data_IF_714924708350
#
_entry.id   IF_714924708350
#
_cell.length_a   1.000
_cell.length_b   1.000
_cell.length_c   1.000
_cell.angle_alpha   90.00
_cell.angle_beta   90.00
_cell.angle_gamma   90.00
#
_symmetry.space_group_name_H-M   'P 1'
#
loop_
_entity.id
_entity.type
_entity.pdbx_description
1 polymer ?
#
# COMPACT_ATOMS: atom_id res chain seq x y z
N UNK A 1 -12.40 -0.34 25.14
CA UNK A 1 -11.88 0.86 24.51
C UNK A 1 -11.76 2.32 24.27
N UNK A 2 -10.76 2.74 24.59
CA UNK A 2 -10.97 4.43 24.72
C UNK A 2 -10.42 4.96 23.75
N UNK A 3 -11.45 5.99 23.30
CA UNK A 3 -11.43 8.03 22.45
C UNK A 3 -11.61 8.54 23.28
N UNK A 4 -10.31 9.78 23.20
CA UNK A 4 -10.00 10.88 23.56
C UNK A 4 -9.92 10.67 25.28
N UNK A 5 -9.41 9.63 25.64
CA UNK A 5 -9.33 9.38 27.31
C UNK A 5 -10.77 8.69 27.70
N UNK A 6 -12.23 8.98 26.91
CA UNK A 6 -13.00 8.37 27.11
C UNK A 6 -13.53 6.62 27.14
N UNK A 7 -14.22 6.06 28.07
CA UNK A 7 -14.40 4.52 27.66
C UNK A 7 -16.03 4.96 26.56
N UNK A 8 -15.69 4.06 25.57
CA UNK A 8 -16.56 4.01 24.38
C UNK A 8 -16.66 2.32 24.47
N UNK A 9 -18.00 2.04 24.23
CA UNK A 9 -18.72 0.66 23.81
C UNK A 9 -18.04 0.24 22.48
N UNK A 10 -17.47 -1.22 22.75
CA UNK A 10 -16.33 -1.93 21.63
C UNK A 10 -17.28 -3.25 21.96
N UNK A 11 -16.92 -3.87 20.47
CA UNK A 11 -16.81 -5.52 20.60
C UNK A 11 -15.62 -5.71 20.09
N UNK A 12 -15.41 -6.94 19.97
CA UNK A 12 -14.50 -7.80 19.72
C UNK A 12 -14.28 -8.00 18.04
N UNK A 13 -12.80 -8.00 17.51
CA UNK A 13 -12.84 -7.54 16.21
C UNK A 13 -13.47 -8.78 15.55
N UNK A 14 -13.40 -9.93 16.05
CA UNK A 14 -14.16 -11.22 15.21
C UNK A 14 -15.58 -10.27 14.54
N UNK A 15 -16.50 -10.09 16.05
CA UNK A 15 -17.38 -9.98 16.17
C UNK A 15 -17.91 -8.69 15.32
N UNK A 16 -17.06 -7.46 15.08
CA UNK A 16 -17.49 -6.74 14.18
C UNK A 16 -17.32 -6.89 13.36
N UNK A 17 -16.06 -8.11 12.24
CA UNK A 17 -16.02 -8.06 11.09
C UNK A 17 -17.29 -8.75 10.26
N UNK A 18 -17.71 -9.99 11.57
CA UNK A 18 -18.44 -10.86 11.61
C UNK A 18 -20.09 -9.90 10.77
N UNK A 19 -20.05 -9.08 11.83
CA UNK A 19 -21.17 -8.12 11.91
C UNK A 19 -21.24 -7.22 10.40
N UNK A 20 -20.17 -7.07 10.03
CA UNK A 20 -19.63 -6.06 8.74
C UNK A 20 -20.06 -6.65 7.76
N UNK A 21 -19.43 -8.23 7.40
CA UNK A 21 -19.73 -9.26 6.26
C UNK A 21 -20.95 -9.42 6.43
N UNK A 22 -21.57 -9.82 7.02
CA UNK A 22 -23.60 -9.53 7.69
C UNK A 22 -24.36 -8.39 6.96
N UNK A 23 -23.41 -7.06 7.53
CA UNK A 23 -24.29 -6.14 6.76
C UNK A 23 -24.25 -5.82 5.22
N UNK A 24 -22.84 -6.73 4.49
CA UNK A 24 -22.59 -6.37 3.31
C UNK A 24 -23.24 -7.11 2.38
N UNK A 25 -23.95 -8.18 2.82
CA UNK A 25 -24.70 -9.44 2.20
C UNK A 25 -25.73 -8.78 1.89
N UNK A 26 -26.45 -7.92 2.33
CA UNK A 26 -27.63 -7.30 2.58
C UNK A 26 -27.72 -6.20 1.79
N UNK A 27 -26.84 -5.75 0.93
CA UNK A 27 -26.77 -4.61 -0.30
C UNK A 27 -26.53 -5.53 -1.07
N UNK A 28 -25.65 -6.56 -1.18
CA UNK A 28 -25.59 -7.34 -2.84
C UNK A 28 -24.46 -6.29 -3.38
N UNK A 29 -23.60 -6.93 -4.52
CA UNK A 29 -22.94 -6.30 -5.71
C UNK A 29 -22.13 -5.37 -4.83
N UNK A 30 -21.67 -5.66 -4.00
CA UNK A 30 -21.16 -4.23 -3.37
C UNK A 30 -19.86 -3.59 -3.53
N UNK A 31 -19.52 -2.42 -3.87
CA UNK A 31 -17.81 -1.78 -3.88
C UNK A 31 -17.53 -1.08 -2.91
N UNK A 32 -16.45 -1.46 -2.62
CA UNK A 32 -16.29 -0.43 -1.44
C UNK A 32 -15.06 0.92 -1.99
N UNK A 33 -15.98 2.04 -1.45
CA UNK A 33 -15.39 3.43 -1.43
C UNK A 33 -14.39 3.91 -0.70
N UNK A 34 -13.38 4.25 -0.45
CA UNK A 34 -12.02 4.95 0.60
C UNK A 34 -11.78 5.56 0.04
N UNK A 35 -10.96 7.02 0.65
CA UNK A 35 -10.07 7.50 0.11
C UNK A 35 -8.78 7.47 0.37
N UNK A 36 -7.49 7.24 -0.26
CA UNK A 36 -6.30 6.59 -0.19
C UNK A 36 -6.46 5.57 0.35
N UNK A 37 -7.29 4.20 -0.07
CA UNK A 37 -7.76 3.09 1.06
C UNK A 37 -6.91 2.01 0.14
N UNK A 38 -6.63 1.86 -0.98
CA UNK A 38 -5.77 1.02 -1.38
C UNK A 38 -4.32 0.25 -0.70
N UNK A 39 -3.61 1.78 0.20
CA UNK A 39 -1.96 2.07 0.47
C UNK A 39 -2.39 1.82 1.87
N UNK A 40 -3.83 2.39 2.86
CA UNK A 40 -3.70 2.22 4.26
C UNK A 40 -4.84 1.28 4.39
N UNK A 41 -6.39 1.57 4.30
CA UNK A 41 -7.40 1.07 5.12
C UNK A 41 -7.65 -0.55 4.71
N UNK A 42 -7.49 -0.58 3.15
CA UNK A 42 -8.00 -2.16 2.30
C UNK A 42 -6.77 -3.33 2.94
N UNK A 43 -4.87 -2.64 3.21
CA UNK A 43 -4.34 -3.49 4.06
C UNK A 43 -4.56 -3.82 5.37
N UNK A 44 -5.30 -3.10 5.94
CA UNK A 44 -5.53 -3.38 7.31
C UNK A 44 -7.15 -4.18 7.51
N UNK A 45 -7.82 -4.34 6.77
CA UNK A 45 -9.15 -4.58 6.58
C UNK A 45 -8.35 -6.02 6.31
N UNK A 46 -7.66 -6.61 5.51
CA UNK A 46 -7.64 -8.05 4.52
C UNK A 46 -7.10 -8.64 5.62
N UNK A 47 -5.90 -7.89 6.37
CA UNK A 47 -5.12 -8.40 7.53
C UNK A 47 -6.11 -8.75 8.55
N UNK A 48 -6.86 -8.29 9.11
CA UNK A 48 -7.67 -8.79 10.24
C UNK A 48 -8.43 -9.87 9.71
N UNK A 49 -9.17 -9.20 8.50
CA UNK A 49 -10.01 -10.81 8.43
C UNK A 49 -9.15 -12.10 7.72
N UNK A 50 -7.85 -12.09 7.47
CA UNK A 50 -7.17 -13.02 7.49
C UNK A 50 -6.67 -13.41 8.78
N UNK A 51 -6.72 -12.77 9.61
CA UNK A 51 -6.42 -13.47 10.98
C UNK A 51 -7.08 -14.02 11.55
N UNK A 52 -8.66 -13.27 11.80
CA UNK A 52 -9.74 -14.07 11.80
C UNK A 52 -10.66 -15.39 10.92
N UNK A 53 -9.90 -15.78 10.35
CA UNK A 53 -10.77 -17.05 9.07
C UNK A 53 -11.62 -16.13 8.44
N UNK A 54 -12.38 -15.04 8.12
CA UNK A 54 -13.21 -14.28 7.69
C UNK A 54 -12.68 -13.71 5.67
N UNK A 55 -11.68 -14.22 5.48
CA UNK A 55 -11.26 -13.38 4.33
C UNK A 55 -12.30 -14.13 3.12
N UNK A 56 -12.35 -15.27 3.36
CA UNK A 56 -13.49 -15.85 1.80
C UNK A 56 -14.60 -15.55 2.25
N UNK A 57 -15.54 -15.47 3.38
CA UNK A 57 -16.85 -14.97 3.64
C UNK A 57 -16.40 -13.53 2.99
N UNK A 58 -15.62 -12.43 3.29
CA UNK A 58 -15.96 -11.43 2.47
C UNK A 58 -15.55 -11.00 1.57
N UNK A 59 -14.79 -11.96 0.35
CA UNK A 59 -14.31 -12.01 -0.76
C UNK A 59 -15.84 -12.42 -1.29
N UNK A 60 -16.82 -13.14 -0.69
CA UNK A 60 -17.97 -13.34 -1.63
C UNK A 60 -18.80 -12.05 -1.67
N UNK A 61 -18.77 -11.33 -0.67
CA UNK A 61 -19.87 -10.14 -0.57
C UNK A 61 -19.66 -9.04 -1.64
N UNK A 62 -18.02 -8.76 -1.48
CA UNK A 62 -17.52 -7.57 -2.01
C UNK A 62 -17.00 -7.99 -3.51
N UNK A 63 -17.32 -7.33 -4.39
CA UNK A 63 -16.85 -6.81 -5.97
C UNK A 63 -15.74 -6.39 -6.32
N UNK A 64 -15.12 -4.77 -5.54
CA UNK A 64 -14.27 -4.41 -5.72
C UNK A 64 -14.27 -3.28 -4.90
N UNK A 65 -12.83 -2.87 -5.09
CA UNK A 65 -12.44 -1.19 -4.34
C UNK A 65 -12.70 -0.22 -5.15
N UNK A 66 -12.83 0.84 -4.75
CA UNK A 66 -12.30 2.28 -5.49
C UNK A 66 -11.49 2.98 -4.39
N UNK A 67 -10.37 3.44 -4.86
CA UNK A 67 -9.57 4.10 -4.20
C UNK A 67 -9.83 5.47 -4.82
N UNK A 68 -10.69 6.73 -4.43
CA UNK A 68 -10.43 8.04 -4.56
C UNK A 68 -9.70 8.95 -4.66
N UNK A 69 -8.21 8.45 -4.06
CA UNK A 69 -7.15 9.78 -4.29
C UNK A 69 -6.62 9.73 -5.66
N UNK A 70 -6.66 8.55 -6.09
CA UNK A 70 -5.99 9.04 -7.50
C UNK A 70 -7.36 9.41 -8.12
N UNK A 71 -8.60 8.93 -8.60
CA UNK A 71 -9.94 8.93 -9.32
C UNK A 71 -9.42 10.39 -9.33
N UNK A 72 -9.62 11.56 -7.89
CA UNK A 72 -9.86 12.41 -7.66
C UNK A 72 -8.89 13.68 -8.28
N UNK A 73 -8.14 13.05 -8.51
CA UNK A 73 -6.55 13.54 -9.63
C UNK A 73 -6.66 14.31 -10.90
N UNK A 74 -7.78 12.80 -11.17
CA UNK A 74 -7.93 12.91 -12.89
C UNK A 74 -9.94 13.90 -12.63
N UNK A 75 -10.36 13.49 -12.01
CA UNK A 75 -11.62 14.10 -12.12
C UNK A 75 -11.13 15.52 -11.96
N UNK A 76 -10.81 16.36 -10.86
CA UNK A 76 -10.52 17.38 -10.68
C UNK A 76 -9.26 17.80 -10.78
N UNK A 77 -8.33 18.26 -11.64
CA UNK A 77 -6.90 18.20 -11.75
C UNK A 77 -6.69 19.58 -10.86
N UNK A 78 -5.17 19.66 -11.00
CA UNK A 78 -4.44 21.02 -10.25
C UNK A 78 -4.57 21.42 -8.83
N UNK A 79 -5.33 20.66 -8.32
CA UNK A 79 -5.34 21.10 -6.91
C UNK A 79 -4.31 20.79 -5.65
N UNK A 80 -4.14 21.99 -4.97
CA UNK A 80 -3.10 22.34 -4.21
C UNK A 80 -2.72 21.12 -3.42
N UNK A 81 -4.03 19.73 -2.58
CA UNK A 81 -3.76 19.05 -1.65
C UNK A 81 -5.50 18.01 -2.65
N UNK A 82 -5.08 17.04 -2.30
CA UNK A 82 -5.81 15.88 -2.43
C UNK A 82 -6.12 14.84 -1.23
N UNK A 83 -6.00 15.54 -0.39
CA UNK A 83 -5.93 14.76 1.19
C UNK A 83 -7.53 15.38 1.06
N UNK A 84 -8.30 14.56 1.57
CA UNK A 84 -10.05 14.15 2.38
C UNK A 84 -10.31 15.69 2.59
N UNK A 85 -9.78 16.07 3.70
CA UNK A 85 -10.68 17.35 4.25
C UNK A 85 -10.01 18.52 3.44
N UNK A 86 -8.69 18.62 2.82
CA UNK A 86 -8.99 19.42 1.70
C UNK A 86 -9.47 19.83 0.80
N UNK A 87 -9.48 18.30 0.04
CA UNK A 87 -10.41 18.86 -1.00
C UNK A 87 -11.98 18.72 -0.70
N UNK A 88 -12.60 18.26 0.37
CA UNK A 88 -13.80 18.68 1.05
C UNK A 88 -13.82 20.58 0.94
N UNK A 89 -12.84 21.01 1.98
CA UNK A 89 -12.95 22.24 1.70
C UNK A 89 -12.82 23.21 1.01
N UNK A 90 -12.51 22.70 -0.02
CA UNK A 90 -12.16 23.00 -1.88
C UNK A 90 -13.47 23.16 -2.43
N UNK A 91 -14.12 22.50 -2.34
CA UNK A 91 -15.50 22.03 -3.23
C UNK A 91 -16.56 22.65 -2.31
N UNK A 92 -16.45 22.58 -1.09
CA UNK A 92 -17.84 23.07 0.00
C UNK A 92 -17.43 24.40 0.38
N UNK A 93 -15.93 24.84 0.62
CA UNK A 93 -16.01 25.75 1.80
C UNK A 93 -16.25 25.16 3.47
N UNK A 94 -16.15 24.00 3.43
CA UNK A 94 -16.66 23.79 4.49
C UNK A 94 -15.28 22.91 5.46
N UNK A 95 -15.53 22.88 6.77
CA UNK A 95 -14.08 21.53 7.42
C UNK A 95 -15.13 20.37 7.86
N UNK A 96 -14.71 19.62 8.27
CA UNK A 96 -15.57 18.67 9.17
C UNK A 96 -14.35 17.81 10.07
N UNK A 97 -15.14 16.86 11.06
CA UNK A 97 -13.92 16.51 12.38
C UNK A 97 -13.23 15.67 11.41
N UNK A 98 -12.51 15.53 10.56
CA UNK A 98 -11.42 14.57 9.76
C UNK A 98 -10.65 13.84 11.31
N UNK A 99 -10.41 12.10 10.98
CA UNK A 99 -10.14 11.46 11.93
C UNK A 99 -11.20 10.55 12.85
N UNK A 100 -12.40 11.29 12.87
CA UNK A 100 -13.44 10.31 12.76
C UNK A 100 -13.90 9.56 11.79
N UNK A 101 -14.41 8.06 11.80
CA UNK A 101 -14.46 7.60 10.68
C UNK A 101 -15.73 7.75 10.44
N UNK A 102 -16.91 7.92 11.49
CA UNK A 102 -18.07 8.34 10.48
C UNK A 102 -18.24 9.76 9.29
N UNK A 103 -17.45 10.38 10.25
CA UNK A 103 -17.42 11.52 9.67
C UNK A 103 -16.69 11.44 8.31
N UNK A 104 -15.54 11.23 8.49
CA UNK A 104 -14.60 10.84 6.95
C UNK A 104 -15.76 10.49 5.77
N UNK A 105 -16.27 9.12 6.36
CA UNK A 105 -17.38 8.84 5.08
C UNK A 105 -18.16 8.87 4.75
N UNK A 106 -18.82 10.32 5.51
CA UNK A 106 -19.84 11.25 5.47
C UNK A 106 -19.28 12.08 4.00
N UNK A 107 -18.28 12.43 4.72
CA UNK A 107 -17.74 13.65 4.10
C UNK A 107 -17.25 12.97 2.21
N UNK A 108 -16.50 11.84 2.49
CA UNK A 108 -16.26 11.07 1.37
C UNK A 108 -17.45 10.79 0.36
N UNK A 109 -18.83 10.16 0.49
CA UNK A 109 -20.06 10.43 0.02
C UNK A 109 -20.62 11.56 -0.46
N UNK A 110 -20.20 12.72 0.53
CA UNK A 110 -20.78 13.96 -0.25
C UNK A 110 -19.85 14.62 -1.79
N UNK A 111 -18.57 14.29 -1.23
CA UNK A 111 -17.52 14.64 -2.30
C UNK A 111 -17.60 13.64 -3.68
N UNK A 112 -17.73 12.50 -3.58
CA UNK A 112 -18.52 11.56 -4.64
C UNK A 112 -19.58 11.65 -5.11
N UNK A 113 -20.20 12.48 -4.88
CA UNK A 113 -21.63 12.76 -5.22
C UNK A 113 -21.55 14.39 -5.85
N UNK A 114 -20.81 14.96 -5.33
CA UNK A 114 -20.39 16.43 -5.97
C UNK A 114 -20.03 15.88 -6.82
N UNK A 115 -18.49 15.53 -7.08
CA UNK A 115 -17.71 15.05 -8.05
C UNK A 115 -18.09 14.25 -9.26
N UNK A 116 -19.52 13.41 -9.28
CA UNK A 116 -19.92 12.59 -9.91
C UNK A 116 -19.16 11.91 -10.88
N UNK A 117 -17.74 11.21 -10.52
CA UNK A 117 -17.23 10.18 -11.84
C UNK A 117 -17.97 10.09 -12.85
N UNK A 118 -17.32 9.41 -13.79
CA UNK A 118 -17.49 9.00 -14.97
C UNK A 118 -17.73 7.50 -14.79
N UNK A 119 -18.68 6.35 -15.21
CA UNK A 119 -18.50 5.07 -15.22
C UNK A 119 -16.74 4.38 -15.36
N UNK A 120 -16.21 5.13 -17.05
CA UNK A 120 -15.09 4.64 -17.28
C UNK A 120 -14.11 5.37 -15.96
N UNK A 121 -14.02 6.23 -15.14
CA UNK A 121 -13.24 6.64 -14.40
C UNK A 121 -13.36 5.97 -13.01
N UNK A 122 -14.64 5.17 -13.16
CA UNK A 122 -15.00 4.91 -11.71
C UNK A 122 -14.06 3.23 -11.60
N UNK A 123 -14.41 2.86 -13.24
CA UNK A 123 -13.77 1.64 -13.38
C UNK A 123 -11.99 1.39 -13.68
N UNK A 124 -11.60 2.70 -14.34
CA UNK A 124 -10.33 3.02 -14.40
C UNK A 124 -9.23 2.59 -13.12
N UNK A 125 -10.15 3.30 -11.79
CA UNK A 125 -9.47 3.11 -10.70
C UNK A 125 -10.58 2.12 -9.64
N UNK A 126 -11.17 1.22 -10.16
CA UNK A 126 -11.25 0.36 -9.38
C UNK A 126 -10.14 -0.69 -9.10
N UNK A 127 -10.49 -1.59 -8.07
CA UNK A 127 -9.48 -2.49 -8.39
C UNK A 127 -10.37 -3.98 -7.93
N UNK A 128 -10.35 -4.84 -8.35
CA UNK A 128 -10.60 -6.61 -8.23
C UNK A 128 -10.18 -6.91 -6.89
N UNK A 129 -10.84 -7.89 -6.27
CA UNK A 129 -10.29 -8.85 -4.96
C UNK A 129 -8.83 -9.08 -5.41
N UNK A 130 -8.92 -9.66 -6.38
CA UNK A 130 -7.37 -10.12 -6.65
C UNK A 130 -6.64 -9.14 -6.81
N UNK A 131 -6.49 -7.91 -7.82
CA UNK A 131 -5.24 -7.04 -7.60
C UNK A 131 -5.10 -6.73 -6.49
N UNK A 132 -5.93 -6.75 -5.21
CA UNK A 132 -5.86 -6.20 -3.61
C UNK A 132 -4.90 -7.47 -3.83
N UNK A 133 -5.24 -8.08 -3.41
CA UNK A 133 -4.87 -9.07 -2.62
C UNK A 133 -2.61 -9.23 -3.22
N UNK A 134 -2.82 -9.31 -3.91
CA UNK A 134 -1.98 -9.29 -5.19
C UNK A 134 -1.27 -7.95 -4.32
N UNK A 135 -1.77 -6.71 -4.04
CA UNK A 135 -0.48 -5.72 -3.55
C UNK A 135 -0.65 -6.00 -1.95
N UNK A 136 -1.60 -6.26 -1.31
CA UNK A 136 -1.21 -6.95 -0.09
C UNK A 136 -0.32 -8.00 -0.13
N UNK A 137 -0.16 -9.04 -0.53
CA UNK A 137 1.11 -10.01 -0.40
C UNK A 137 2.30 -9.22 -1.03
N UNK A 138 2.56 -8.87 -1.95
CA UNK A 138 3.67 -7.79 -2.28
C UNK A 138 4.02 -7.29 -1.33
N UNK A 139 2.98 -5.99 -0.29
CA UNK A 139 3.64 -5.83 0.40
C UNK A 139 3.97 -6.70 1.81
N UNK A 140 3.66 -7.66 1.80
CA UNK A 140 4.51 -8.37 3.05
C UNK A 140 5.62 -8.99 2.70
N UNK A 141 5.48 -9.45 1.49
CA UNK A 141 6.80 -9.85 1.19
C UNK A 141 8.04 -9.34 0.36
N UNK A 142 7.50 -7.97 0.69
CA UNK A 142 8.56 -6.41 0.93
C UNK A 142 9.06 -6.89 1.81
N UNK A 143 7.87 -6.48 2.93
CA UNK A 143 8.52 -6.41 4.64
C UNK A 143 9.11 -7.35 5.05
N UNK A 144 8.67 -8.53 4.42
CA UNK A 144 9.97 -10.14 5.07
C UNK A 144 11.34 -10.01 4.12
N UNK A 145 11.38 -9.14 3.14
CA UNK A 145 12.92 -9.36 2.01
C UNK A 145 13.21 -7.66 2.80
N UNK A 146 13.01 -7.05 3.79
CA UNK A 146 13.16 -5.64 4.29
C UNK A 146 13.85 -6.05 5.78
N UNK A 147 13.51 -7.29 6.23
CA UNK A 147 14.70 -7.81 7.37
C UNK A 147 15.52 -8.28 6.81
N UNK A 148 15.55 -9.29 5.42
CA UNK A 148 17.11 -9.96 5.41
C UNK A 148 17.72 -8.47 5.48
N UNK A 149 17.33 -7.14 4.39
CA UNK A 149 18.72 -6.04 4.47
C UNK A 149 19.24 -5.32 5.85
N UNK A 150 18.32 -5.94 6.65
CA UNK A 150 18.76 -5.29 8.42
C UNK A 150 20.05 -4.38 7.91
N UNK A 151 21.56 -6.14 8.37
CA UNK A 151 22.51 -6.06 8.34
C UNK A 151 22.74 -4.85 7.49
N UNK A 152 22.68 -4.47 6.36
CA UNK A 152 23.22 -3.22 5.53
C UNK A 152 22.65 -1.94 5.97
N UNK A 153 21.63 -2.04 6.13
CA UNK A 153 21.05 -0.35 6.89
C UNK A 153 21.88 -0.42 8.08
N UNK A 154 22.33 -1.61 9.17
CA UNK A 154 22.73 -1.35 10.32
C UNK A 154 24.13 -0.75 10.41
N UNK A 155 24.87 -1.56 9.21
CA UNK A 155 26.32 -1.08 9.06
C UNK A 155 26.39 0.54 8.01
N UNK A 156 25.15 1.01 7.89
CA UNK A 156 25.23 1.77 7.03
C UNK A 156 26.01 2.07 5.71
N UNK A 157 25.99 0.80 5.18
CA UNK A 157 26.35 0.15 3.52
C UNK A 157 25.29 1.00 2.74
N UNK A 158 23.54 1.20 3.57
CA UNK A 158 22.44 1.44 2.70
C UNK A 158 21.65 1.72 3.60
N UNK A 159 20.94 3.14 3.19
CA UNK A 159 19.40 3.62 3.75
C UNK A 159 18.86 2.87 3.60
N UNK A 160 17.54 3.37 4.78
CA UNK A 160 16.59 2.57 4.59
C UNK A 160 15.18 3.10 3.08
N UNK A 161 15.88 3.95 2.86
CA UNK A 161 14.92 4.21 1.33
C UNK A 161 15.39 3.52 0.51
N UNK A 162 16.66 3.18 0.30
CA UNK A 162 17.63 2.17 0.02
C UNK A 162 17.30 0.39 -0.35
N UNK A 163 17.10 0.20 0.97
CA UNK A 163 17.07 -1.47 1.43
C UNK A 163 14.97 -1.21 1.18
N UNK A 164 14.70 -0.44 1.46
CA UNK A 164 13.08 -0.35 0.89
C UNK A 164 13.19 -0.86 -0.37
N UNK A 165 13.71 0.28 -1.59
CA UNK A 165 13.80 0.31 -2.59
C UNK A 165 14.30 -1.38 -3.56
N UNK A 166 15.14 -2.03 -3.21
CA UNK A 166 15.70 -3.41 -2.71
C UNK A 166 14.88 -4.46 -2.66
N UNK A 167 14.09 -4.29 -0.99
CA UNK A 167 13.12 -5.38 -1.10
C UNK A 167 11.60 -5.44 -2.04
N UNK A 168 11.16 -3.64 -2.24
CA UNK A 168 10.21 -3.92 -3.19
C UNK A 168 10.61 -4.30 -4.85
N UNK A 169 11.79 -4.04 -4.81
CA UNK A 169 12.28 -5.29 -6.14
C UNK A 169 12.01 -6.61 -6.33
N UNK A 170 11.67 -6.89 -5.31
CA UNK A 170 11.78 -9.02 -4.92
C UNK A 170 12.77 -8.92 -4.26
N UNK A 171 13.71 -7.61 -4.01
CA UNK A 171 15.79 -8.68 -3.94
C UNK A 171 15.61 -8.57 -2.24
N UNK A 172 16.46 -9.37 -1.28
CA UNK A 172 16.61 -8.92 0.24
C UNK A 172 18.25 -9.82 -0.24
N UNK A 173 18.71 -10.06 1.56
CA UNK A 173 20.36 -10.25 1.09
C UNK A 173 20.66 -11.42 0.80
N UNK A 174 20.00 -12.70 0.80
CA UNK A 174 20.19 -14.34 0.08
C UNK A 174 20.34 -13.67 -1.65
N UNK A 175 19.39 -12.53 -2.09
CA UNK A 175 19.36 -12.75 -3.66
C UNK A 175 21.21 -12.09 -4.04
N UNK A 176 21.34 -10.68 -2.95
CA UNK A 176 22.82 -10.14 -3.01
C UNK A 176 23.42 -10.98 -2.97
N UNK A 177 23.71 -11.76 -1.70
CA UNK A 177 24.76 -12.83 -1.57
C UNK A 177 25.03 -13.98 -3.04
N UNK A 178 24.23 -13.84 -3.77
CA UNK A 178 23.97 -14.90 -4.70
C UNK A 178 24.93 -14.01 -6.24
N UNK A 179 23.72 -12.99 -6.24
CA UNK A 179 24.43 -12.61 -7.49
C UNK A 179 26.15 -11.79 -7.16
N UNK A 180 26.71 -11.49 -6.16
CA UNK A 180 27.42 -11.37 -6.01
C UNK A 180 28.50 -12.32 -6.07
N UNK A 181 28.19 -13.57 -5.29
CA UNK A 181 29.01 -14.89 -5.54
C UNK A 181 29.53 -15.09 -7.06
N UNK A 182 28.28 -14.84 -8.08
CA UNK A 182 28.40 -15.29 -9.33
C UNK A 182 29.49 -14.37 -9.71
N UNK A 183 29.25 -12.82 -10.10
CA UNK A 183 30.44 -11.92 -10.39
C UNK A 183 30.39 -10.83 -9.96
N UNK A 184 30.82 -11.00 -8.53
CA UNK A 184 31.42 -10.04 -7.29
C UNK A 184 30.74 -8.72 -7.91
N UNK A 185 31.39 -7.60 -7.64
CA UNK A 185 30.49 -6.14 -8.10
C UNK A 185 29.55 -6.15 -9.37
N UNK A 186 30.25 -6.81 -10.47
CA UNK A 186 29.53 -6.33 -11.74
C UNK A 186 28.20 -7.49 -11.59
N UNK A 187 27.97 -8.78 -11.06
CA UNK A 187 26.87 -9.09 -10.44
C UNK A 187 25.42 -8.56 -10.13
N UNK A 188 26.58 -7.58 -8.97
CA UNK A 188 25.39 -6.64 -8.13
C UNK A 188 24.91 -5.38 -8.99
N UNK A 189 25.58 -5.22 -9.63
CA UNK A 189 25.63 -4.09 -10.76
C UNK A 189 24.44 -4.40 -12.18
N UNK A 190 24.51 -5.57 -12.38
CA UNK A 190 23.56 -6.27 -13.53
C UNK A 190 22.41 -6.70 -12.83
N UNK A 191 22.33 -7.01 -11.47
CA UNK A 191 20.81 -7.12 -10.90
C UNK A 191 20.51 -6.05 -10.73
N UNK A 192 21.17 -4.70 -10.16
CA UNK A 192 20.77 -3.67 -9.62
C UNK A 192 20.13 -2.71 -10.94
N UNK A 193 20.62 -2.92 -12.18
CA UNK A 193 20.51 -1.74 -12.70
C UNK A 193 19.25 -2.77 -14.22
N UNK A 194 19.13 -4.05 -13.73
CA UNK A 194 18.40 -4.95 -14.99
C UNK A 194 17.22 -3.46 -15.10
N UNK A 195 16.47 -3.74 -16.35
CA UNK A 195 15.50 -3.01 -16.90
C UNK A 195 14.28 -3.43 -16.70
N UNK A 196 13.42 -3.04 -15.65
CA UNK A 196 11.90 -3.26 -15.62
C UNK A 196 11.36 -2.20 -16.15
N UNK A 197 10.07 -2.63 -17.76
CA UNK A 197 9.50 -2.57 -18.29
C UNK A 197 9.19 -0.98 -18.52
N UNK A 198 10.35 -0.07 -18.15
CA UNK A 198 10.69 0.89 -18.86
C UNK A 198 12.20 0.75 -19.32
N UNK A 199 12.67 1.47 -20.66
CA UNK A 199 13.97 1.16 -20.79
C UNK A 199 14.59 2.38 -20.00
N UNK A 200 14.54 2.87 -19.28
CA UNK A 200 15.44 4.12 -18.81
C UNK A 200 15.58 3.80 -17.16
N UNK A 201 14.20 2.90 -16.77
CA UNK A 201 13.93 2.62 -15.38
C UNK A 201 15.36 1.20 -14.45
N UNK A 202 16.14 1.52 -14.11
CA UNK A 202 16.75 0.56 -12.87
C UNK A 202 15.47 -0.13 -12.56
N UNK A 203 16.20 -1.39 -11.89
CA UNK A 203 15.44 -2.08 -10.72
C UNK A 203 15.41 -1.34 -9.65
N UNK A 204 16.53 -1.29 -9.64
CA UNK A 204 17.38 -0.71 -8.09
C UNK A 204 17.64 0.58 -8.27
N UNK A 205 18.79 0.62 -8.78
CA UNK A 205 19.74 1.91 -8.91
C UNK A 205 21.23 1.97 -9.90
N UNK A 206 21.29 2.78 -10.52
CA UNK A 206 22.87 2.91 -11.17
C UNK A 206 23.95 3.41 -10.65
N UNK A 207 23.44 3.80 -9.16
CA UNK A 207 24.46 4.58 -8.53
C UNK A 207 25.31 3.74 -8.50
N UNK A 208 27.22 4.03 -9.21
CA UNK A 208 28.10 3.32 -8.65
C UNK A 208 28.86 3.43 -7.19
N UNK A 209 28.52 4.39 -6.95
CA UNK A 209 28.60 4.13 -4.94
C UNK A 209 28.15 3.33 -4.01
N UNK A 210 26.69 3.09 -4.43
CA UNK A 210 25.73 2.07 -3.46
C UNK A 210 25.83 0.72 -4.07
N UNK A 211 26.22 0.24 -5.43
CA UNK A 211 26.88 -0.80 -6.28
C UNK A 211 27.77 -1.04 -5.22
N UNK A 212 28.96 -0.38 -5.46
CA UNK A 212 30.66 -0.83 -4.77
C UNK A 212 30.23 -0.77 -2.95
N UNK A 213 29.47 0.06 -2.45
CA UNK A 213 29.57 0.01 -0.98
C UNK A 213 28.58 -1.71 -0.61
N UNK A 214 27.84 -1.94 -1.75
CA UNK A 214 27.03 -3.47 -1.40
C UNK A 214 27.75 -4.18 -1.85
N UNK A 215 28.59 -4.00 -2.72
CA UNK A 215 30.05 -5.24 -2.98
C UNK A 215 31.03 -5.49 -2.21
N UNK A 216 31.48 -4.33 -1.41
CA UNK A 216 32.47 -4.27 -0.34
C UNK A 216 32.04 -5.35 0.85
N UNK A 217 30.85 -4.88 1.41
CA UNK A 217 29.87 -5.08 2.41
C UNK A 217 30.04 -6.61 2.07
N UNK A 218 29.68 -7.26 0.85
CA UNK A 218 29.35 -8.96 0.65
C UNK A 218 30.42 -9.92 1.05
N UNK A 219 31.54 -8.91 0.56
CA UNK A 219 33.25 -9.21 0.55
C UNK A 219 33.34 -9.77 1.96
N UNK A 220 33.61 -8.62 2.41
CA UNK A 220 33.53 -8.32 4.27
C UNK A 220 32.75 -9.26 5.07
N UNK A 221 31.63 -10.65 4.19
CA UNK A 221 31.08 -11.27 5.18
C UNK A 221 31.24 -12.85 4.79
N UNK A 222 32.20 -13.11 3.64
CA UNK A 222 32.54 -14.09 2.83
C UNK A 222 34.16 -14.50 3.41
N UNK A 223 34.82 -13.29 4.20
CA UNK A 223 36.50 -13.59 4.69
C UNK A 223 35.46 -13.76 6.49
#
# INVERSE_FOLDING_TARGET
>A
MYHDDREVQSIGISNALTAFILFLKEIHNTVLVGHNSKIFDVPILINALEKNGLLNNFMSSVKGFIDTLPLFKECIPNQPSYSQPKIYNTLFGELYSAHDSMEDVVALRRLFEKISPSLVLKSKFSGTYESVMQLYQHRNCTKGLLTTLRPLTNSKTITNCMATKIASSGLGLSHLKLAHKRDRQQGIENLFTELCGHPSKARVTKSKKIIQATSTYLNDLEE
#
